data_IF_638859407220
#
_entry.id   IF_638859407220
#
_cell.length_a   1.000
_cell.length_b   1.000
_cell.length_c   1.000
_cell.angle_alpha   90.00
_cell.angle_beta   90.00
_cell.angle_gamma   90.00
#
_symmetry.space_group_name_H-M   'P 1'
#
loop_
_entity.id
_entity.type
_entity.pdbx_description
1 polymer ?
#
# COMPACT_ATOMS: atom_id res chain seq x y z
N UNK A 1 16.85 -11.87 0.07
CA UNK A 1 15.97 -11.69 -0.93
C UNK A 1 14.46 -12.01 -0.21
N UNK A 2 13.92 -10.89 -0.40
CA UNK A 2 12.44 -10.89 0.58
C UNK A 2 11.50 -11.18 -0.50
N UNK A 3 10.82 -12.17 -0.59
CA UNK A 3 9.75 -12.79 -0.91
C UNK A 3 8.39 -11.52 -1.33
N UNK A 4 8.56 -10.55 -2.30
CA UNK A 4 7.71 -9.92 -2.45
C UNK A 4 6.74 -9.61 -4.22
N UNK A 5 6.79 -11.46 -4.29
CA UNK A 5 6.17 -11.73 -5.57
C UNK A 5 4.12 -11.48 -5.40
N UNK A 6 3.73 -11.44 -4.12
CA UNK A 6 2.66 -10.74 -3.92
C UNK A 6 2.21 -9.44 -3.93
N UNK A 7 3.15 -8.76 -3.83
CA UNK A 7 3.26 -7.32 -4.15
C UNK A 7 3.59 -7.06 -5.73
N UNK A 8 4.32 -7.51 -6.55
CA UNK A 8 4.30 -7.84 -7.52
C UNK A 8 3.41 -8.32 -8.48
N UNK A 9 2.74 -8.94 -8.00
CA UNK A 9 1.06 -9.70 -8.54
C UNK A 9 0.01 -8.45 -8.21
N UNK A 10 0.12 -7.55 -7.09
CA UNK A 10 -1.18 -6.76 -6.68
C UNK A 10 -0.64 -5.42 -7.96
N UNK A 11 1.14 -5.27 -7.97
CA UNK A 11 0.92 -4.36 -8.82
C UNK A 11 0.75 -4.38 -10.58
N UNK A 12 0.40 -5.65 -10.72
CA UNK A 12 0.49 -6.21 -12.18
C UNK A 12 -1.04 -5.24 -12.51
N UNK A 13 -1.71 -6.08 -11.53
CA UNK A 13 -3.28 -4.69 -12.11
C UNK A 13 -3.17 -3.37 -12.13
N UNK A 14 -3.27 -2.87 -13.30
CA UNK A 14 -3.62 -1.46 -13.47
C UNK A 14 -4.09 -0.20 -12.63
N UNK A 15 -5.11 -0.75 -11.92
CA UNK A 15 -6.29 -0.04 -11.06
C UNK A 15 -5.43 0.06 -9.78
N UNK A 16 -5.39 -1.27 -9.02
CA UNK A 16 -4.58 -1.23 -7.59
C UNK A 16 -3.28 -0.71 -7.72
N UNK A 17 -2.38 -0.49 -8.88
CA UNK A 17 -1.56 -0.71 -9.13
C UNK A 17 -1.64 1.59 -8.52
N UNK A 18 -2.50 1.85 -9.72
CA UNK A 18 -2.29 3.29 -9.65
C UNK A 18 -3.16 3.77 -8.06
N UNK A 19 -4.27 3.15 -7.61
CA UNK A 19 -4.68 3.22 -6.71
C UNK A 19 -3.55 2.84 -5.10
N UNK A 20 -2.34 2.56 -5.29
CA UNK A 20 -1.52 2.21 -4.37
C UNK A 20 -0.46 3.78 -4.61
N UNK A 21 -0.09 3.82 -5.98
CA UNK A 21 0.23 5.10 -6.20
C UNK A 21 0.11 6.41 -5.58
N UNK A 22 -1.30 6.40 -5.70
CA UNK A 22 -2.03 7.36 -5.16
C UNK A 22 -1.71 7.59 -3.88
N UNK A 23 -1.81 6.67 -3.02
CA UNK A 23 -1.78 6.24 -1.66
C UNK A 23 -0.02 6.50 -0.81
N UNK A 24 1.02 6.26 -1.91
CA UNK A 24 2.22 6.40 -1.60
C UNK A 24 2.79 7.91 -1.80
N UNK A 25 1.84 8.69 -3.32
CA UNK A 25 2.29 10.06 -3.62
C UNK A 25 1.64 10.58 -3.11
N UNK A 26 -0.11 10.95 -2.67
CA UNK A 26 -1.21 11.92 -2.50
C UNK A 26 -1.42 11.90 -1.36
N UNK A 27 -1.95 13.42 -1.11
CA UNK A 27 -2.62 13.81 0.32
C UNK A 27 -1.39 13.83 1.59
N UNK A 28 -1.81 14.54 2.53
CA UNK A 28 -0.99 14.83 3.69
C UNK A 28 -0.60 13.57 4.54
N UNK A 29 0.49 13.50 5.47
CA UNK A 29 0.91 12.44 5.90
C UNK A 29 0.01 11.92 6.45
N UNK A 30 -0.02 10.28 5.94
CA UNK A 30 -0.90 8.78 6.26
C UNK A 30 -0.86 9.37 8.27
N UNK A 31 -1.52 9.14 8.96
CA UNK A 31 -1.32 8.91 10.57
C UNK A 31 -0.27 8.09 10.50
N UNK A 32 0.31 8.10 11.17
CA UNK A 32 1.38 7.17 11.86
C UNK A 32 2.67 7.81 12.58
N UNK A 33 3.81 7.28 12.66
CA UNK A 33 5.06 7.77 13.40
C UNK A 33 5.40 8.76 11.95
N UNK A 34 5.71 9.53 12.62
CA UNK A 34 6.55 10.50 11.44
C UNK A 34 8.32 10.09 11.29
N UNK A 35 9.01 9.24 10.57
CA UNK A 35 9.45 9.14 10.21
C UNK A 35 10.33 9.73 9.08
N UNK A 36 11.72 9.87 9.50
CA UNK A 36 12.51 11.16 8.55
C UNK A 36 12.08 10.42 7.17
N UNK A 37 11.96 10.57 5.61
CA UNK A 37 12.14 10.17 4.67
C UNK A 37 10.82 9.44 4.12
N UNK A 38 9.80 9.14 5.16
CA UNK A 38 8.44 8.84 4.50
C UNK A 38 7.26 9.53 4.42
N UNK A 39 7.93 10.33 3.67
CA UNK A 39 6.24 11.40 3.37
C UNK A 39 5.60 10.71 1.54
N UNK A 40 6.59 10.00 0.89
CA UNK A 40 6.69 9.98 -0.34
C UNK A 40 6.75 8.45 -0.10
N UNK A 41 6.14 7.43 -1.63
CA UNK A 41 6.64 6.43 -2.08
C UNK A 41 6.98 5.43 -1.48
N UNK A 42 7.88 4.40 -1.42
CA UNK A 42 7.74 2.78 -0.70
C UNK A 42 7.68 2.99 0.58
N UNK A 43 8.37 4.09 1.25
CA UNK A 43 8.07 4.38 2.83
C UNK A 43 7.09 4.26 3.20
N UNK A 44 6.25 5.26 2.59
CA UNK A 44 4.77 5.93 3.15
C UNK A 44 4.11 4.15 2.92
N UNK A 45 4.45 3.96 1.94
CA UNK A 45 3.45 2.71 1.98
C UNK A 45 3.60 1.78 3.02
N UNK A 46 5.12 1.46 3.35
CA UNK A 46 5.25 0.31 4.75
C UNK A 46 4.95 1.60 5.99
N UNK A 47 4.75 2.45 6.35
CA UNK A 47 4.15 3.08 7.22
C UNK A 47 2.86 3.10 7.73
N UNK A 48 2.03 3.04 6.26
CA UNK A 48 0.53 3.21 6.64
C UNK A 48 -0.02 1.37 6.53
N UNK A 49 1.09 0.70 6.48
CA UNK A 49 1.22 -1.07 6.52
C UNK A 49 0.89 -1.13 7.92
N UNK A 50 1.90 -0.40 8.70
CA UNK A 50 2.69 -0.84 9.77
C UNK A 50 1.37 0.01 10.26
N UNK A 51 0.44 0.64 10.31
CA UNK A 51 -0.04 1.56 11.22
C UNK A 51 -1.88 0.41 11.25
N UNK A 52 -1.59 0.06 9.99
CA UNK A 52 -2.72 -0.90 9.61
C UNK A 52 -2.34 -1.89 10.86
N UNK A 53 -1.65 -2.80 10.67
CA UNK A 53 -1.41 -3.56 11.54
C UNK A 53 -1.35 -3.58 12.68
N UNK A 54 -1.14 -1.72 13.70
CA UNK A 54 -1.40 -1.37 14.65
C UNK A 54 -2.68 -1.25 15.35
N UNK A 55 -3.62 -0.90 14.75
CA UNK A 55 -4.72 0.27 14.73
C UNK A 55 -5.83 -1.47 14.47
N UNK A 56 -5.71 -2.01 13.77
CA UNK A 56 -7.00 -2.79 13.42
C UNK A 56 -6.77 -4.25 14.35
N UNK A 57 -8.18 -4.69 14.60
CA UNK A 57 -8.52 -6.40 15.84
C UNK A 57 -7.09 -7.12 15.64
N UNK A 58 -6.71 -7.98 16.76
CA UNK A 58 -5.06 -9.19 16.31
C UNK A 58 -5.76 -10.04 15.05
N UNK A 59 -6.86 -10.31 15.34
CA UNK A 59 -7.55 -11.64 14.94
C UNK A 59 -7.23 -11.47 13.49
N UNK A 60 -7.73 -9.93 12.50
CA UNK A 60 -7.93 -9.43 11.72
C UNK A 60 -6.17 -9.04 11.00
N UNK A 61 -5.37 -8.40 12.16
CA UNK A 61 -3.92 -8.43 11.07
C UNK A 61 -2.92 -9.88 11.35
N UNK A 62 -3.59 -10.84 12.20
CA UNK A 62 -3.25 -11.88 12.12
C UNK A 62 -3.05 -12.67 10.78
N UNK A 63 -4.51 -12.56 10.27
CA UNK A 63 -4.55 -13.46 8.80
C UNK A 63 -4.20 -12.65 7.96
N UNK A 64 -3.71 -11.42 8.11
CA UNK A 64 -2.75 -10.91 6.86
C UNK A 64 -1.15 -11.26 7.03
N UNK A 65 -0.88 -11.03 8.53
CA UNK A 65 0.63 -12.07 8.36
C UNK A 65 0.65 -13.42 8.17
N UNK A 66 -0.18 -14.21 7.73
CA UNK A 66 -0.48 -15.67 8.02
C UNK A 66 -0.36 -16.23 6.78
N UNK A 67 0.56 -16.72 5.78
CA UNK A 67 0.55 -17.41 4.75
C UNK A 67 -0.36 -18.92 3.83
N UNK A 68 -0.94 -19.16 5.12
CA UNK A 68 -1.92 -19.65 5.03
C UNK A 68 -3.73 -19.93 4.92
N UNK A 69 -3.93 -18.47 5.78
CA UNK A 69 -5.30 -17.84 6.17
C UNK A 69 -5.84 -16.78 4.95
N UNK A 70 -7.05 -17.09 4.64
CA UNK A 70 -7.13 -15.86 3.81
C UNK A 70 -7.45 -14.68 4.83
N UNK A 71 -7.17 -13.40 4.03
CA UNK A 71 -7.06 -11.98 4.15
C UNK A 71 -8.39 -11.57 5.11
N UNK A 72 -8.27 -11.23 6.08
CA UNK A 72 -10.08 -11.01 7.06
C UNK A 72 -10.39 -9.88 6.22
N UNK A 73 -11.21 -9.21 5.23
CA UNK A 73 -11.91 -8.19 4.55
C UNK A 73 -11.78 -7.22 5.67
N UNK A 74 -11.26 -5.64 5.17
CA UNK A 74 -11.38 -4.44 5.72
C UNK A 74 -13.08 -3.58 5.72
N UNK A 75 -13.78 -3.19 6.55
CA UNK A 75 -14.79 -2.46 5.99
C UNK A 75 -14.41 -1.51 5.59
N UNK A 76 -15.13 -0.35 4.82
CA UNK A 76 -15.00 0.90 4.68
C UNK A 76 -15.05 1.95 5.54
N UNK A 77 -16.02 1.82 6.59
CA UNK A 77 -15.79 2.96 7.81
C UNK A 77 -14.63 2.40 8.81
N UNK A 78 -13.92 1.22 8.37
CA UNK A 78 -12.27 1.28 9.08
C UNK A 78 -11.49 2.04 8.18
N UNK A 79 -11.64 1.59 6.89
CA UNK A 79 -10.90 2.20 5.88
C UNK A 79 -10.93 4.13 6.22
N UNK A 80 -11.47 4.54 6.17
CA UNK A 80 -12.34 5.55 6.86
C UNK A 80 -11.38 6.36 7.93
N UNK A 81 -11.32 5.05 9.18
CA UNK A 81 -10.87 5.37 10.54
C UNK A 81 -9.44 5.52 10.26
N UNK A 82 -8.82 5.02 9.74
CA UNK A 82 -7.04 4.52 9.38
C UNK A 82 -6.50 5.46 8.55
N UNK A 83 -7.34 5.66 7.59
CA UNK A 83 -6.49 6.43 6.17
C UNK A 83 -7.21 8.17 6.75
N UNK A 84 -7.97 8.37 6.60
CA UNK A 84 -8.63 9.75 7.34
C UNK A 84 -9.62 9.99 6.09
N UNK A 85 -10.13 11.03 6.08
CA UNK A 85 -11.48 11.43 5.07
C UNK A 85 -10.66 11.91 4.08
N UNK A 86 -9.35 13.19 4.08
CA UNK A 86 -8.83 13.75 3.65
C UNK A 86 -7.73 13.00 2.01
N UNK A 87 -7.05 12.39 2.97
CA UNK A 87 -6.14 11.43 2.04
C UNK A 87 -7.05 10.44 1.01
N UNK A 88 -8.06 9.88 1.68
CA UNK A 88 -9.02 9.60 1.19
C UNK A 88 -9.48 10.11 -0.60
N UNK A 89 -10.25 11.62 -0.21
CA UNK A 89 -10.02 12.55 -0.83
C UNK A 89 -9.02 12.62 -2.00
N UNK A 90 -8.23 13.07 -1.32
CA UNK A 90 -6.54 13.33 -2.19
C UNK A 90 -6.13 12.28 -3.32
N UNK A 91 -6.70 11.03 -3.19
CA UNK A 91 -6.23 9.79 -3.93
C UNK A 91 -7.42 9.73 -4.65
N UNK A 92 -8.88 10.01 -4.44
CA UNK A 92 -9.80 9.98 -5.20
C UNK A 92 -9.66 11.10 -6.62
N UNK A 93 -9.01 12.16 -6.09
CA UNK A 93 -8.44 13.27 -7.11
C UNK A 93 -7.52 12.72 -7.62
N UNK A 94 -6.70 12.38 -7.31
CA UNK A 94 -5.11 11.50 -7.94
C UNK A 94 -5.91 10.71 -9.14
N UNK A 95 -6.58 9.58 -8.81
CA UNK A 95 -7.24 9.08 -9.62
C UNK A 95 -8.20 9.38 -10.67
N UNK A 96 -8.62 10.50 -10.64
CA UNK A 96 -9.79 10.59 -11.45
C UNK A 96 -11.34 9.76 -11.07
N UNK A 97 -11.78 9.55 -9.35
CA UNK A 97 -12.95 8.79 -9.02
C UNK A 97 -12.87 9.66 -7.76
N UNK A 98 -14.01 9.15 -7.05
CA UNK A 98 -14.98 9.17 -6.10
C UNK A 98 -14.19 8.81 -4.66
N UNK A 99 -14.30 9.63 -3.60
CA UNK A 99 -14.10 9.68 -2.29
C UNK A 99 -14.62 8.02 -2.06
N UNK A 100 -16.06 7.83 -2.23
CA UNK A 100 -16.49 6.68 -1.88
C UNK A 100 -15.91 5.30 -2.78
N UNK A 101 -16.15 5.49 -3.87
CA UNK A 101 -15.13 4.17 -4.78
C UNK A 101 -13.98 4.03 -4.55
N UNK A 102 -12.78 4.58 -3.85
CA UNK A 102 -11.68 4.74 -3.69
C UNK A 102 -11.76 3.96 -1.77
N UNK A 103 -12.48 4.80 -1.38
CA UNK A 103 -12.60 3.99 0.15
C UNK A 103 -12.88 2.16 0.13
N UNK A 104 -14.29 2.37 -0.83
CA UNK A 104 -14.38 0.63 -1.28
C UNK A 104 -12.77 0.08 -1.76
N UNK A 105 -12.26 0.49 -2.71
CA UNK A 105 -10.96 -0.46 -3.45
C UNK A 105 -10.10 -0.15 -2.16
N UNK A 106 -10.06 0.45 -1.19
CA UNK A 106 -9.08 0.51 -0.05
C UNK A 106 -9.45 -0.49 1.00
N UNK A 107 -10.86 -0.89 0.76
CA UNK A 107 -11.29 -2.10 2.20
C UNK A 107 -10.87 -2.97 0.67
N UNK A 108 -10.59 -3.57 -0.04
CA UNK A 108 -10.66 -4.35 -0.86
C UNK A 108 -8.55 -4.70 -0.62
N UNK A 109 -8.09 -3.52 -1.69
CA UNK A 109 -6.51 -3.81 -1.46
C UNK A 109 -5.53 -3.64 -0.10
N UNK A 110 -6.54 -3.01 0.79
CA UNK A 110 -5.54 -3.08 1.77
C UNK A 110 -4.82 -4.38 2.60
N UNK A 111 -6.01 -5.16 3.04
CA UNK A 111 -5.42 -6.52 3.48
C UNK A 111 -4.64 -6.98 2.41
N UNK A 112 -4.62 -7.21 1.15
CA UNK A 112 -3.50 -7.88 0.37
C UNK A 112 -2.82 -7.17 0.64
N UNK A 113 -2.01 -5.84 0.64
CA UNK A 113 -1.22 -5.09 0.27
C UNK A 113 -0.71 -5.20 1.82
N UNK A 114 -1.42 -5.31 2.63
CA UNK A 114 -0.02 -5.94 4.36
C UNK A 114 0.19 -7.21 4.14
N UNK A 115 -0.57 -8.31 3.77
CA UNK A 115 -0.11 -9.33 3.37
C UNK A 115 1.79 -9.62 2.43
N UNK A 116 1.13 -8.85 1.15
CA UNK A 116 2.32 -8.57 0.32
C UNK A 116 3.70 -8.03 0.72
N UNK A 117 3.20 -7.06 1.97
CA UNK A 117 4.37 -6.16 2.78
C UNK A 117 5.19 -7.31 3.82
N UNK A 118 4.34 -7.88 4.25
CA UNK A 118 4.36 -9.08 5.34
C UNK A 118 5.13 -10.52 4.95
N UNK A 119 5.85 -10.98 4.25
CA UNK A 119 6.25 -12.35 4.21
C UNK A 119 7.11 -13.06 5.32
N UNK A 120 6.50 -13.97 5.57
CA UNK A 120 6.60 -14.77 6.59
C UNK A 120 6.28 -14.30 8.12
N UNK A 121 5.47 -12.90 7.73
CA UNK A 121 4.75 -12.91 8.99
C UNK A 121 5.43 -11.29 9.72
N UNK A 122 6.26 -10.71 8.77
CA UNK A 122 7.35 -10.15 9.33
C UNK A 122 7.16 -9.07 8.25
N UNK A 123 6.89 -7.82 8.60
CA UNK A 123 7.01 -6.48 7.57
C UNK A 123 8.09 -6.28 6.86
N UNK A 124 7.83 -6.26 6.09
CA UNK A 124 9.53 -5.62 5.09
C UNK A 124 10.42 -4.46 5.11
N UNK A 125 11.26 -4.13 5.61
CA UNK A 125 12.04 -2.82 5.42
C UNK A 125 11.90 -1.79 4.98
N UNK A 126 11.57 -0.18 5.06
CA UNK A 126 11.87 0.71 4.36
C UNK A 126 12.63 0.48 2.99
N UNK A 127 14.07 1.03 3.54
CA UNK A 127 14.97 0.50 2.58
C UNK A 127 15.22 -0.87 1.37
N UNK A 128 14.59 -1.52 2.35
CA UNK A 128 14.77 -3.13 1.63
C UNK A 128 13.69 -2.73 0.53
N UNK A 129 12.60 -2.75 0.73
CA UNK A 129 10.97 -2.46 -0.11
C UNK A 129 11.44 -1.32 -0.82
N UNK A 130 12.06 -0.20 -0.55
CA UNK A 130 12.64 0.72 -2.13
C UNK A 130 13.67 0.17 -2.97
N UNK A 131 14.83 -0.86 -2.16
CA UNK A 131 15.95 -1.50 -2.74
C UNK A 131 15.27 -2.83 -4.21
N UNK A 132 14.21 -3.25 -3.58
CA UNK A 132 13.50 -4.74 -4.23
C UNK A 132 12.92 -3.90 -5.25
N UNK A 133 11.70 -2.23 -5.08
CA UNK A 133 11.64 -1.84 -6.63
C UNK A 133 12.08 -1.18 -7.39
N UNK A 134 13.20 -0.56 -6.80
CA UNK A 134 14.31 0.07 -7.77
C UNK A 134 14.71 -1.00 -8.87
N UNK A 135 15.11 -2.62 -7.89
CA UNK A 135 15.72 -3.75 -8.81
C UNK A 135 14.49 -3.86 -9.64
N UNK A 136 13.54 -4.04 -9.30
CA UNK A 136 12.13 -4.39 -10.45
C UNK A 136 11.98 -3.79 -11.60
N UNK A 137 11.98 -2.41 -10.85
CA UNK A 137 11.91 -1.10 -12.05
C UNK A 137 12.65 -1.36 -12.86
N UNK A 138 14.38 -1.79 -12.31
CA UNK A 138 15.63 -1.88 -13.51
C UNK A 138 15.43 -2.61 -14.36
N UNK A 139 14.81 -4.24 -13.88
CA UNK A 139 14.75 -5.26 -14.69
C UNK A 139 13.51 -5.61 -15.72
N UNK A 140 12.48 -4.05 -15.37
CA UNK A 140 11.68 -3.30 -16.32
C UNK A 140 11.92 -2.29 -17.51
N UNK A 141 13.28 -1.84 -17.17
CA UNK A 141 13.80 -0.44 -17.82
C UNK A 141 13.82 -1.19 -19.48
N UNK A 142 13.33 -1.94 -19.41
CA UNK A 142 13.12 -2.21 -21.29
C UNK A 142 11.76 -2.03 -21.62
N UNK A 143 11.01 -1.43 -20.64
CA UNK A 143 9.59 -0.75 -20.67
C UNK A 143 9.28 0.11 -19.79
N UNK A 144 9.73 0.77 -19.34
CA UNK A 144 9.06 2.10 -18.12
C UNK A 144 8.32 1.72 -16.92
N UNK A 145 9.61 1.33 -15.69
CA UNK A 145 9.22 0.86 -14.37
C UNK A 145 7.94 1.39 -13.50
N UNK A 146 7.75 0.16 -12.94
CA UNK A 146 6.28 0.44 -12.03
C UNK A 146 6.04 2.16 -11.35
N UNK A 147 7.35 2.41 -10.61
CA UNK A 147 7.41 3.63 -9.42
C UNK A 147 7.56 4.99 -10.71
N UNK A 148 7.81 5.07 -12.17
CA UNK A 148 8.31 5.42 -12.81
C UNK A 148 7.31 7.27 -13.14
N UNK A 149 8.10 8.42 -12.60
CA UNK A 149 7.68 9.68 -13.13
C UNK A 149 6.35 10.13 -13.81
N UNK A 150 5.02 9.45 -13.82
CA UNK A 150 4.30 10.07 -14.80
C UNK A 150 3.81 11.05 -14.69
N UNK A 151 5.17 11.53 -15.84
CA UNK A 151 5.06 12.82 -17.04
C UNK A 151 3.42 13.37 -17.81
N UNK A 152 2.99 14.29 -17.05
CA UNK A 152 1.46 14.59 -18.04
C UNK A 152 1.84 15.68 -19.13
#
# INVERSE_FOLDING_TARGET
MTDLSKLFTLLDDPEIRVLLYGLAHAGPAIPGPAIAGSRTGPARLRVLVAYLIETVPVEQHRSWLSDTERNTAMGIEQVRAVIGYDAIADVARYTDSSPEAVAFQLAAVLPDLADALSPGGVLVGAAELARELDEAAGESDRSGGVFGPHVH
#
